data_IF_444738012510
#
_entry.id   IF_444738012510
#
_cell.length_a   1.000
_cell.length_b   1.000
_cell.length_c   1.000
_cell.angle_alpha   90.00
_cell.angle_beta   90.00
_cell.angle_gamma   90.00
#
_symmetry.space_group_name_H-M   'P 1'
#
loop_
_entity.id
_entity.type
_entity.pdbx_description
1 polymer ?
#
# COMPACT_ATOMS: atom_id res chain seq x y z
N UNK A 1 19.75 -3.40 14.32
CA UNK A 1 20.12 -3.89 15.49
C UNK A 1 19.79 -5.82 15.88
N UNK A 2 20.27 -6.38 17.01
CA UNK A 2 19.86 -7.57 17.21
C UNK A 2 18.58 -7.35 18.45
N UNK A 3 17.26 -7.96 17.98
CA UNK A 3 16.84 -8.54 19.37
C UNK A 3 17.31 -9.30 20.33
N UNK A 4 16.93 -9.43 21.17
CA UNK A 4 16.41 -10.59 22.02
C UNK A 4 15.63 -10.73 23.07
N UNK A 5 15.32 -12.11 23.04
CA UNK A 5 14.26 -12.75 24.19
C UNK A 5 15.22 -13.16 25.16
N UNK A 6 14.42 -13.39 26.81
CA UNK A 6 15.18 -13.81 27.98
C UNK A 6 14.69 -15.23 27.55
N UNK A 7 15.17 -15.92 27.71
CA UNK A 7 14.92 -17.55 27.66
C UNK A 7 14.72 -17.49 29.21
N UNK A 8 13.49 -17.28 29.64
CA UNK A 8 12.75 -17.17 30.86
C UNK A 8 12.94 -18.58 31.67
N UNK A 9 12.18 -19.97 31.14
CA UNK A 9 12.84 -21.38 31.45
C UNK A 9 14.06 -21.38 31.81
N UNK A 10 14.78 -21.26 31.21
CA UNK A 10 16.59 -21.66 31.48
C UNK A 10 17.01 -20.58 32.97
N UNK A 11 16.52 -19.45 32.68
CA UNK A 11 17.37 -18.68 33.80
C UNK A 11 16.14 -18.52 35.08
N UNK A 12 14.74 -19.12 34.81
CA UNK A 12 14.47 -19.22 36.41
C UNK A 12 14.80 -20.64 37.08
N UNK A 13 15.36 -21.32 36.10
CA UNK A 13 15.80 -22.91 36.47
C UNK A 13 17.26 -22.58 37.02
N UNK A 14 18.24 -21.53 36.76
CA UNK A 14 19.21 -20.98 37.38
C UNK A 14 19.14 -20.41 38.17
N UNK A 15 18.03 -19.78 38.67
CA UNK A 15 17.50 -18.94 39.65
C UNK A 15 17.69 -19.65 40.78
N UNK A 16 16.78 -20.94 40.83
CA UNK A 16 16.09 -22.35 41.22
C UNK A 16 17.56 -22.71 42.12
N UNK A 17 18.67 -22.69 41.22
CA UNK A 17 19.87 -23.95 41.19
C UNK A 17 20.64 -23.10 42.17
N UNK A 18 20.57 -21.24 42.26
CA UNK A 18 21.45 -20.56 42.37
C UNK A 18 21.46 -20.49 43.93
N UNK A 19 22.98 -20.01 44.80
CA UNK A 19 23.01 -19.82 46.49
C UNK A 19 23.15 -18.39 46.31
N UNK A 20 22.72 -17.85 47.70
CA UNK A 20 22.52 -16.78 47.79
C UNK A 20 23.63 -15.66 47.45
N UNK A 21 23.47 -14.69 47.05
CA UNK A 21 24.66 -13.85 46.13
C UNK A 21 25.36 -13.95 44.76
N UNK A 22 25.14 -15.10 44.82
CA UNK A 22 25.54 -15.84 43.31
C UNK A 22 24.85 -15.21 42.29
N UNK A 23 26.11 -14.79 41.34
CA UNK A 23 25.87 -13.60 39.73
C UNK A 23 25.62 -14.31 39.32
N UNK A 24 24.57 -14.62 38.66
CA UNK A 24 24.32 -15.41 37.13
C UNK A 24 24.14 -14.41 36.01
N UNK A 25 24.79 -14.87 34.95
CA UNK A 25 24.53 -14.97 33.61
C UNK A 25 23.18 -14.88 32.92
N UNK A 26 22.49 -13.83 32.75
CA UNK A 26 21.13 -13.90 31.78
C UNK A 26 21.45 -14.49 30.44
N UNK A 27 20.57 -16.02 30.27
CA UNK A 27 20.91 -16.47 28.90
C UNK A 27 19.60 -15.56 27.89
N UNK A 28 19.87 -15.20 26.67
CA UNK A 28 19.01 -15.04 25.86
C UNK A 28 19.29 -15.21 24.63
N UNK A 29 18.33 -15.74 24.14
CA UNK A 29 17.91 -15.94 22.41
C UNK A 29 18.30 -14.92 21.41
N UNK A 30 18.93 -14.45 20.79
CA UNK A 30 18.92 -13.43 19.62
C UNK A 30 17.73 -13.80 18.93
N UNK A 31 17.06 -12.88 18.92
CA UNK A 31 16.08 -12.99 17.14
C UNK A 31 16.58 -12.06 15.56
N UNK A 32 16.57 -12.43 15.33
CA UNK A 32 16.80 -12.00 14.35
C UNK A 32 15.46 -11.25 13.26
N UNK A 33 15.44 -9.65 12.82
CA UNK A 33 13.88 -9.40 11.93
C UNK A 33 14.21 -10.34 10.90
N UNK A 34 13.12 -10.40 10.68
CA UNK A 34 12.60 -10.81 9.15
C UNK A 34 13.26 -10.83 7.96
N UNK A 35 13.26 -9.01 7.77
CA UNK A 35 13.84 -8.08 6.58
C UNK A 35 14.84 -6.92 7.78
N UNK A 36 15.19 -6.60 7.28
CA UNK A 36 17.02 -5.57 7.04
C UNK A 36 16.73 -4.45 6.57
N UNK A 37 16.75 -3.26 6.92
CA UNK A 37 16.73 -1.93 6.06
C UNK A 37 17.72 -2.02 5.30
N UNK A 38 19.32 -2.70 4.99
CA UNK A 38 19.78 -2.77 3.81
C UNK A 38 19.05 -3.10 2.91
N UNK A 39 18.41 -4.09 2.65
CA UNK A 39 17.46 -4.80 1.87
C UNK A 39 16.64 -4.21 1.19
N UNK A 40 16.51 -2.59 1.65
CA UNK A 40 15.51 -1.72 0.41
C UNK A 40 16.27 -0.46 0.57
N UNK A 41 17.49 -0.18 0.74
CA UNK A 41 18.55 0.75 0.51
C UNK A 41 18.49 0.72 -0.96
N UNK A 42 19.16 -0.40 -1.73
CA UNK A 42 19.12 -0.74 -3.36
C UNK A 42 17.84 -0.11 -4.06
N UNK A 43 16.27 -0.14 -3.27
CA UNK A 43 14.92 0.18 -3.94
C UNK A 43 14.40 1.84 -4.51
N UNK A 44 15.25 1.95 -5.16
CA UNK A 44 15.44 3.12 -5.37
C UNK A 44 14.73 3.84 -7.54
N UNK A 45 14.93 2.41 -7.89
CA UNK A 45 15.22 2.30 -9.32
C UNK A 45 13.56 2.79 -9.87
N UNK A 46 12.74 3.37 -10.73
CA UNK A 46 11.30 3.73 -11.21
C UNK A 46 11.26 2.43 -12.19
N UNK A 47 10.50 1.07 -11.75
CA UNK A 47 10.41 0.04 -12.63
C UNK A 47 9.25 0.11 -13.33
N UNK A 48 8.17 1.01 -12.60
CA UNK A 48 6.91 1.53 -13.76
C UNK A 48 6.47 2.66 -12.93
N UNK A 49 6.18 3.55 -13.89
CA UNK A 49 5.29 5.23 -13.93
C UNK A 49 3.85 4.98 -14.72
N UNK A 50 2.75 5.93 -13.97
CA UNK A 50 1.94 6.46 -14.58
C UNK A 50 1.17 7.69 -13.81
N UNK A 51 0.49 8.37 -15.02
CA UNK A 51 0.23 9.31 -14.15
C UNK A 51 -0.89 9.48 -14.76
N UNK A 52 -1.92 10.75 -14.17
CA UNK A 52 -3.29 10.79 -14.65
C UNK A 52 -3.55 12.54 -14.42
N UNK A 53 -4.12 13.31 -14.96
CA UNK A 53 -4.89 14.51 -14.64
C UNK A 53 -5.80 14.33 -13.63
N UNK A 54 -6.02 15.71 -12.53
CA UNK A 54 -7.10 15.77 -11.60
C UNK A 54 -8.30 17.22 -12.28
N UNK A 55 -8.96 16.72 -12.55
CA UNK A 55 -10.22 17.58 -12.52
C UNK A 55 -10.87 17.58 -11.91
N UNK A 56 -12.49 18.51 -11.43
CA UNK A 56 -13.31 18.86 -10.47
C UNK A 56 -13.11 19.15 -9.39
N UNK A 57 -14.33 19.16 -8.68
CA UNK A 57 -14.38 20.28 -7.23
C UNK A 57 -13.29 20.03 -6.00
N UNK A 58 -13.39 20.90 -5.13
CA UNK A 58 -11.72 21.02 -4.15
C UNK A 58 -12.33 19.57 -3.54
N UNK A 59 -13.75 19.03 -2.98
CA UNK A 59 -13.61 17.54 -2.19
C UNK A 59 -13.11 16.78 -2.79
N UNK A 60 -13.19 16.32 -4.32
CA UNK A 60 -12.80 15.58 -5.32
C UNK A 60 -11.40 15.29 -4.78
N UNK A 61 -10.73 16.65 -4.86
CA UNK A 61 -9.28 16.68 -4.82
C UNK A 61 -8.79 16.01 -3.64
N UNK A 62 -9.74 16.54 -2.61
CA UNK A 62 -9.31 16.53 -1.09
C UNK A 62 -9.43 14.52 -1.08
N UNK A 63 -10.50 13.98 -1.33
CA UNK A 63 -10.67 12.12 -1.41
C UNK A 63 -9.86 11.99 -2.09
N UNK A 64 -9.15 12.11 -3.23
CA UNK A 64 -7.90 12.37 -3.83
C UNK A 64 -6.70 12.13 -2.83
N UNK A 65 -5.99 13.54 -2.64
CA UNK A 65 -5.01 13.19 -1.57
C UNK A 65 -5.35 12.47 -0.65
N UNK A 66 -5.98 11.71 0.29
CA UNK A 66 -6.54 10.81 1.32
C UNK A 66 -6.11 9.78 0.89
N UNK A 67 -6.37 9.18 -0.04
CA UNK A 67 -6.04 8.17 -0.90
C UNK A 67 -4.68 7.87 -1.29
N UNK A 68 -4.54 8.92 -1.78
CA UNK A 68 -2.66 8.86 -1.83
C UNK A 68 -1.85 8.64 -0.58
N UNK A 69 -2.29 9.66 0.41
CA UNK A 69 -1.46 9.25 1.40
C UNK A 69 -1.68 8.41 2.04
N UNK A 70 -2.54 7.43 1.83
CA UNK A 70 -2.44 6.04 2.63
C UNK A 70 -2.29 5.09 1.92
N UNK A 71 -1.79 5.25 0.30
CA UNK A 71 -0.96 3.99 -0.57
C UNK A 71 0.41 4.64 -0.16
N UNK A 72 1.07 6.24 -0.22
CA UNK A 72 2.44 6.33 -0.45
C UNK A 72 3.03 5.73 0.42
N UNK A 73 4.29 5.18 0.06
CA UNK A 73 5.35 4.25 0.73
C UNK A 73 5.09 3.11 1.01
N UNK A 74 4.15 2.27 0.46
CA UNK A 74 3.76 1.09 0.36
C UNK A 74 4.97 0.28 0.13
N UNK A 75 5.25 -0.36 1.25
CA UNK A 75 6.70 -1.59 0.94
C UNK A 75 5.91 -3.10 0.32
N UNK A 76 6.32 -3.70 -0.46
CA UNK A 76 5.61 -5.05 -0.54
C UNK A 76 7.10 -6.08 -0.61
N UNK A 77 6.85 -7.05 -0.18
CA UNK A 77 8.27 -8.24 -0.02
C UNK A 77 8.06 -9.02 -1.40
N UNK A 78 8.75 -9.91 -1.54
CA UNK A 78 8.17 -10.88 -3.02
C UNK A 78 7.16 -11.71 -2.40
N UNK A 79 6.16 -11.77 -3.37
CA UNK A 79 4.95 -12.59 -3.33
C UNK A 79 3.98 -12.38 -2.46
N UNK A 80 4.54 -10.84 -2.15
CA UNK A 80 3.31 -10.04 -0.63
C UNK A 80 2.51 -9.74 -1.94
N UNK A 81 0.76 -9.00 -1.57
CA UNK A 81 -0.07 -8.71 -2.22
C UNK A 81 -0.25 -7.43 -1.83
N UNK A 82 -0.27 -6.68 -2.67
CA UNK A 82 -0.99 -5.39 -2.67
C UNK A 82 -2.48 -5.27 -2.75
N UNK A 83 -3.32 -4.67 -1.47
CA UNK A 83 -4.96 -4.50 -1.86
C UNK A 83 -5.14 -3.03 -1.57
N UNK A 84 -5.69 -2.33 -2.54
CA UNK A 84 -6.13 -0.85 -2.74
C UNK A 84 -6.67 -0.60 -1.26
N UNK A 85 -8.11 -1.13 -0.96
CA UNK A 85 -9.10 -1.67 -0.20
C UNK A 85 -8.28 -1.89 0.93
N UNK A 86 -7.26 -2.76 1.23
CA UNK A 86 -6.60 -3.31 2.59
C UNK A 86 -6.29 -2.05 3.04
N UNK A 87 -5.54 -0.58 2.14
CA UNK A 87 -4.83 -0.21 2.41
C UNK A 87 -5.29 1.21 3.06
N UNK A 88 -6.42 1.83 1.31
CA UNK A 88 -7.23 2.81 1.70
C UNK A 88 -8.27 2.84 3.02
N UNK A 89 -8.83 1.66 3.23
CA UNK A 89 -10.08 1.67 4.14
C UNK A 89 -11.56 2.13 3.68
N UNK A 90 -12.29 1.93 4.32
CA UNK A 90 -13.65 2.70 4.14
C UNK A 90 -13.42 4.15 3.71
N UNK A 91 -14.39 4.51 2.44
CA UNK A 91 -14.45 6.34 2.43
C UNK A 91 -15.54 6.29 3.00
N UNK A 92 -15.61 6.72 4.63
CA UNK A 92 -16.28 8.03 4.90
C UNK A 92 -15.78 9.21 5.65
N UNK A 93 -16.72 10.06 6.10
CA UNK A 93 -17.25 11.44 6.66
C UNK A 93 -16.17 11.63 7.54
N UNK A 94 -15.92 10.30 8.53
CA UNK A 94 -15.46 10.02 9.94
C UNK A 94 -13.52 9.95 9.31
N UNK A 95 -13.58 9.51 8.48
CA UNK A 95 -11.94 9.17 7.40
C UNK A 95 -11.78 10.67 7.20
N UNK A 96 -12.71 11.47 6.98
CA UNK A 96 -12.67 12.60 6.20
C UNK A 96 -12.57 12.72 4.38
N UNK A 97 -13.63 11.77 3.94
CA UNK A 97 -13.91 12.12 3.02
C UNK A 97 -14.99 13.08 3.04
N UNK A 98 -15.11 13.32 1.56
CA UNK A 98 -16.69 14.33 1.55
C UNK A 98 -17.10 13.83 0.22
N UNK A 99 -17.85 14.25 0.12
CA UNK A 99 -19.32 13.96 -0.92
C UNK A 99 -18.64 14.37 -1.78
N UNK A 100 -18.76 14.24 -3.49
CA UNK A 100 -18.29 14.18 -4.67
C UNK A 100 -18.85 13.47 -5.34
N UNK A 101 -18.72 13.30 -6.88
CA UNK A 101 -19.36 13.04 -8.07
C UNK A 101 -18.82 11.79 -8.08
N UNK A 102 -19.51 10.32 -8.09
CA UNK A 102 -18.83 8.94 -8.52
C UNK A 102 -20.20 8.07 -9.31
N UNK A 103 -19.46 7.46 -9.68
CA UNK A 103 -20.52 6.56 -10.96
C UNK A 103 -20.81 5.29 -10.29
N UNK A 104 -22.18 4.99 -10.23
CA UNK A 104 -22.61 4.32 -9.47
C UNK A 104 -23.19 3.16 -10.67
N UNK A 105 -23.61 2.10 -10.99
CA UNK A 105 -24.47 1.08 -12.29
C UNK A 105 -24.58 2.24 -12.94
N UNK A 106 -23.42 2.89 -13.54
CA UNK A 106 -23.76 3.67 -14.90
C UNK A 106 -24.29 5.03 -14.74
N UNK A 107 -24.37 5.84 -13.26
CA UNK A 107 -25.23 6.60 -13.63
C UNK A 107 -24.45 7.32 -12.60
N UNK A 108 -24.31 8.55 -12.52
CA UNK A 108 -23.40 9.85 -11.43
C UNK A 108 -24.14 10.14 -10.76
N UNK A 109 -23.90 10.02 -9.07
CA UNK A 109 -24.52 10.30 -8.04
C UNK A 109 -23.37 11.23 -7.00
N UNK A 110 -23.77 11.99 -6.01
CA UNK A 110 -22.76 12.21 -5.08
C UNK A 110 -22.68 11.26 -3.67
N UNK A 111 -21.52 10.97 -3.44
CA UNK A 111 -20.87 9.95 -2.19
C UNK A 111 -19.45 10.29 -1.90
N UNK A 112 -19.42 9.97 -0.77
CA UNK A 112 -18.04 10.16 0.10
C UNK A 112 -17.00 9.31 -1.26
N UNK A 113 -15.98 9.28 -1.27
CA UNK A 113 -14.62 9.15 -1.78
C UNK A 113 -14.96 9.36 -3.75
N UNK A 114 -15.16 10.07 -4.29
CA UNK A 114 -15.60 10.32 -5.81
C UNK A 114 -13.86 10.92 -6.05
N UNK A 115 -13.46 10.57 -6.50
CA UNK A 115 -12.16 11.12 -7.17
C UNK A 115 -10.91 9.21 -6.65
N UNK A 116 -11.51 8.82 -6.00
CA UNK A 116 -10.45 7.49 -5.56
C UNK A 116 -10.54 6.75 -6.31
N UNK A 117 -11.16 6.15 -7.50
CA UNK A 117 -11.26 5.03 -9.06
C UNK A 117 -9.71 5.52 -10.06
N UNK A 118 -9.55 7.11 -9.65
CA UNK A 118 -8.36 7.55 -10.18
C UNK A 118 -7.12 7.13 -9.70
N UNK A 119 -7.04 7.35 -8.49
CA UNK A 119 -6.03 6.38 -7.72
C UNK A 119 -6.19 5.62 -7.86
N UNK A 120 -6.87 4.55 -8.35
CA UNK A 120 -7.14 3.10 -8.60
C UNK A 120 -6.69 3.00 -9.88
N UNK A 121 -6.99 3.73 -10.79
CA UNK A 121 -6.70 3.28 -12.14
C UNK A 121 -5.23 4.14 -12.10
N UNK A 122 -4.85 4.92 -11.63
CA UNK A 122 -3.55 5.36 -12.11
C UNK A 122 -2.20 4.60 -11.01
N UNK A 123 -2.71 3.72 -9.75
CA UNK A 123 -1.91 2.53 -9.40
C UNK A 123 -1.63 1.36 -10.08
N UNK A 124 -3.15 1.17 -10.66
CA UNK A 124 -2.91 0.02 -11.70
C UNK A 124 -1.90 -0.29 -13.00
N UNK A 125 -2.31 0.91 -13.60
CA UNK A 125 -1.00 0.86 -14.86
C UNK A 125 0.24 1.30 -14.63
N UNK A 126 0.53 1.83 -13.30
CA UNK A 126 1.93 1.94 -13.39
C UNK A 126 2.21 0.53 -12.42
N UNK A 127 1.32 -0.47 -11.80
CA UNK A 127 2.01 -1.74 -11.64
C UNK A 127 2.01 -3.00 -12.83
N UNK A 128 1.29 -2.73 -13.97
CA UNK A 128 1.23 -2.69 -15.16
C UNK A 128 2.83 -2.45 -15.83
N UNK A 129 2.97 -1.37 -15.72
CA UNK A 129 3.86 -0.67 -16.33
C UNK A 129 5.48 -1.64 -15.75
N UNK A 130 5.32 -1.60 -14.58
CA UNK A 130 6.29 -2.41 -13.81
C UNK A 130 6.25 -3.76 -13.69
N UNK A 131 5.21 -4.56 -14.56
CA UNK A 131 5.37 -6.11 -14.91
C UNK A 131 4.63 -7.04 -13.31
N UNK A 132 4.20 -5.96 -12.60
CA UNK A 132 4.09 -6.74 -11.16
C UNK A 132 2.46 -7.46 -11.71
N UNK A 133 1.97 -8.71 -11.70
CA UNK A 133 1.30 -9.82 -11.48
C UNK A 133 -0.17 -9.17 -10.66
N UNK A 134 -1.26 -8.52 -12.12
CA UNK A 134 -2.50 -8.20 -11.55
C UNK A 134 -3.30 -9.88 -11.07
N UNK A 135 -3.59 -9.14 -9.72
CA UNK A 135 -4.31 -10.36 -8.97
C UNK A 135 -5.91 -10.44 -9.04
N UNK A 136 -6.14 -8.81 -8.79
CA UNK A 136 -7.64 -8.25 -9.08
C UNK A 136 -7.92 -7.09 -9.76
N UNK A 137 -8.58 -7.00 -10.60
CA UNK A 137 -8.96 -5.90 -11.37
C UNK A 137 -10.40 -5.97 -12.29
N UNK A 138 -11.22 -4.95 -11.48
CA UNK A 138 -12.52 -4.56 -12.14
C UNK A 138 -12.66 -2.97 -13.23
N UNK A 139 -13.63 -2.91 -14.57
CA UNK A 139 -13.64 -2.19 -14.73
C UNK A 139 -14.87 -1.25 -14.48
N UNK A 140 -14.82 -0.36 -14.74
CA UNK A 140 -16.19 0.55 -14.90
C UNK A 140 -17.19 -0.06 -15.87
N UNK A 141 -18.43 0.12 -15.54
CA UNK A 141 -19.77 -0.22 -16.79
C UNK A 141 -19.54 0.83 -17.78
N UNK A 142 -18.74 2.21 -17.52
CA UNK A 142 -19.31 3.23 -19.01
C UNK A 142 -17.16 3.73 -18.98
N UNK A 143 -17.25 4.34 -20.02
CA UNK A 143 -15.39 4.85 -20.40
C UNK A 143 -15.81 6.54 -19.39
N UNK A 144 -14.70 6.69 -19.13
CA UNK A 144 -14.04 7.52 -18.23
C UNK A 144 -13.12 8.47 -18.81
N UNK A 145 -12.97 9.96 -18.05
CA UNK A 145 -12.03 10.87 -19.13
C UNK A 145 -10.67 10.35 -18.70
N UNK A 146 -10.16 10.03 -17.35
CA UNK A 146 -9.03 10.21 -17.14
C UNK A 146 -8.35 9.12 -17.59
N UNK A 147 -8.67 7.86 -17.86
CA UNK A 147 -7.58 7.15 -18.86
C UNK A 147 -8.03 6.72 -20.02
N UNK A 148 -7.50 6.21 -20.92
CA UNK A 148 -7.68 5.14 -22.31
C UNK A 148 -8.43 3.72 -21.93
N UNK A 149 -9.86 3.86 -22.67
CA UNK A 149 -10.00 2.16 -22.43
C UNK A 149 -8.98 1.29 -21.93
N UNK A 150 -9.43 0.02 -21.56
CA UNK A 150 -9.13 -1.39 -20.70
C UNK A 150 -7.89 -0.34 -19.58
N UNK A 151 -7.95 0.53 -19.33
CA UNK A 151 -6.76 0.84 -18.72
C UNK A 151 -7.30 1.72 -17.00
N UNK A 152 -8.57 1.26 -17.18
CA UNK A 152 -9.23 2.06 -15.49
C UNK A 152 -9.14 0.47 -14.94
N UNK A 153 -9.56 0.96 -13.39
CA UNK A 153 -9.55 0.19 -12.16
C UNK A 153 -10.94 0.76 -11.63
N UNK A 154 -11.82 -0.05 -11.20
CA UNK A 154 -12.77 0.10 -10.19
C UNK A 154 -12.91 0.51 -8.60
N UNK A 155 -12.89 0.35 -7.57
CA UNK A 155 -13.12 0.13 -6.55
C UNK A 155 -13.61 0.63 -6.24
N UNK A 156 -14.27 -0.75 -4.92
CA UNK A 156 -15.57 -0.03 -3.69
C UNK A 156 -15.29 -0.87 -2.20
N UNK A 157 -14.78 -0.43 -1.29
CA UNK A 157 -14.89 -0.94 -0.05
C UNK A 157 -15.48 -2.15 -0.16
N UNK A 158 -14.79 -3.45 0.44
CA UNK A 158 -16.22 -4.70 0.82
C UNK A 158 -16.51 -5.42 -0.30
N UNK A 159 -16.46 -4.97 -1.36
CA UNK A 159 -17.10 -5.44 -2.94
C UNK A 159 -15.87 -5.86 -4.10
N UNK A 160 -15.29 -4.76 -4.51
CA UNK A 160 -14.25 -4.31 -5.62
C UNK A 160 -12.88 -4.13 -5.26
N UNK A 161 -11.86 -4.49 -5.64
CA UNK A 161 -10.76 -4.43 -5.06
C UNK A 161 -10.06 -4.40 -6.16
N UNK A 162 -8.29 -3.80 -6.42
CA UNK A 162 -7.60 -3.57 -6.88
C UNK A 162 -6.21 -4.52 -6.27
N UNK A 163 -6.02 -5.49 -6.75
CA UNK A 163 -5.04 -6.34 -5.96
C UNK A 163 -4.23 -6.78 -7.24
N UNK A 164 -2.88 -6.49 -6.81
CA UNK A 164 -1.43 -6.96 -7.63
C UNK A 164 -0.42 -7.71 -6.39
N UNK A 165 0.27 -8.70 -7.10
CA UNK A 165 1.48 -9.40 -6.37
C UNK A 165 2.77 -8.85 -6.50
N UNK A 166 3.21 -8.62 -6.11
CA UNK A 166 4.91 -8.43 -6.34
C UNK A 166 5.72 -9.74 -6.43
N UNK A 167 5.99 -9.91 -8.14
CA UNK A 167 5.99 -10.90 -8.68
C UNK A 167 8.04 -11.14 -8.65
N UNK A 168 8.37 -9.95 -8.14
CA UNK A 168 9.53 -10.28 -7.98
C UNK A 168 10.63 -10.80 -6.60
N UNK A 169 11.68 -11.43 -7.48
CA UNK A 169 12.78 -11.50 -5.97
C UNK A 169 12.99 -10.25 -5.20
N UNK A 170 12.97 -9.50 -5.41
CA UNK A 170 13.14 -8.31 -4.67
C UNK A 170 12.29 -7.40 -4.16
N UNK A 171 12.24 -6.54 -3.08
CA UNK A 171 10.89 -5.94 -2.82
C UNK A 171 10.73 -4.71 -3.77
N UNK A 172 9.47 -4.23 -3.56
CA UNK A 172 9.34 -3.26 -4.07
C UNK A 172 8.66 -1.76 -3.78
N UNK A 173 8.45 -0.67 -3.83
CA UNK A 173 7.57 0.45 -2.95
C UNK A 173 6.80 1.12 -4.05
N UNK A 174 6.20 1.29 -3.63
CA UNK A 174 4.77 2.16 -4.40
C UNK A 174 4.66 3.58 -3.75
N UNK A 175 5.15 4.41 -4.48
CA UNK A 175 5.45 5.79 -4.52
C UNK A 175 4.19 6.24 -5.29
N UNK A 176 3.66 7.38 -4.71
CA UNK A 176 2.52 7.96 -5.21
C UNK A 176 1.98 9.30 -4.68
N UNK A 177 2.09 10.35 -5.07
CA UNK A 177 2.08 12.16 -5.01
C UNK A 177 0.83 12.92 -6.01
N UNK A 178 0.62 13.74 -5.04
CA UNK A 178 -0.02 15.17 -6.17
C UNK A 178 0.68 15.93 -6.46
N UNK A 179 1.21 15.99 -7.53
CA UNK A 179 1.57 17.92 -7.81
C UNK A 179 0.71 18.18 -8.71
N UNK A 180 0.97 19.64 -8.75
CA UNK A 180 -0.10 20.32 -9.32
C UNK A 180 -1.48 20.09 -9.26
N UNK A 181 -2.22 19.62 -10.64
CA UNK A 181 -3.25 18.84 -11.10
C UNK A 181 -3.04 17.49 -11.60
N UNK A 182 -1.87 16.57 -11.01
CA UNK A 182 -1.94 15.46 -11.93
C UNK A 182 -1.32 14.40 -10.34
N UNK A 183 -1.53 13.11 -10.31
CA UNK A 183 -1.82 12.03 -9.49
C UNK A 183 -0.95 11.42 -10.28
N UNK A 184 0.45 10.74 -9.68
CA UNK A 184 1.93 10.36 -10.74
C UNK A 184 2.10 9.57 -9.42
N UNK A 185 2.22 7.86 -9.69
CA UNK A 185 2.56 6.74 -9.23
C UNK A 185 3.88 6.25 -9.71
N UNK A 186 4.75 6.16 -8.97
CA UNK A 186 5.64 5.13 -9.50
C UNK A 186 6.02 4.07 -8.90
N UNK A 187 6.50 2.57 -9.30
CA UNK A 187 6.52 1.53 -8.59
C UNK A 187 8.37 1.61 -8.40
N UNK A 188 8.99 1.63 -7.12
CA UNK A 188 10.51 1.82 -7.34
C UNK A 188 10.82 0.17 -6.94
N UNK A 189 11.95 -0.37 -7.69
CA UNK A 189 12.42 -1.64 -7.71
C UNK A 189 13.70 -1.78 -7.54
N UNK A 190 14.97 -3.01 -7.26
CA UNK A 190 16.01 -2.82 -8.03
C UNK A 190 16.55 -3.13 -9.72
N UNK A 191 17.54 -2.56 -10.21
CA UNK A 191 17.62 -2.56 -11.33
C UNK A 191 18.88 -3.73 -11.23
#
# INVERSE_FOLDING_TARGET
MKGCIIDVEYNVQKILEATAGEKLKLRVIPVYPKHRGTEIEEIRHIVGSYSTWISGSVQRQSNINLAVKAINNTLLWPGEVFSFNGIVGPRTMLRGYQAAPIIIMGHTAMDFGGGVCQVASTVYNAATAAGLAIVERHQHSKPIHYVPEGKDATVNYGYLDLKFRNSFKTPVIVKVGVAGNQVWVNILGRV
#
